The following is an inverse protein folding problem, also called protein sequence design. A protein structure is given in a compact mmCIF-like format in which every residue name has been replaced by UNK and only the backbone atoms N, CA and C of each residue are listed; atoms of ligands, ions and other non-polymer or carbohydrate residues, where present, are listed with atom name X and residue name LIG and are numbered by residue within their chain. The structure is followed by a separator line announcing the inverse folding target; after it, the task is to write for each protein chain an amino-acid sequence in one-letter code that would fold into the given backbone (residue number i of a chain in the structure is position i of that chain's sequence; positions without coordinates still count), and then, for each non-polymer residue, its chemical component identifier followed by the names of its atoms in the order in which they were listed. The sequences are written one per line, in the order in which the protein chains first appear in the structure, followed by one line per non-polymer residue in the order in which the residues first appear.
data_IF_684791366033
#
_entry.id   IF_684791366033
#
_cell.length_a   1.000
_cell.length_b   1.000
_cell.length_c   1.000
_cell.angle_alpha   90.00
_cell.angle_beta   90.00
_cell.angle_gamma   90.00
#
_symmetry.space_group_name_H-M   'P 1'
#
loop_
_entity.id
_entity.type
_entity.pdbx_description
1 polymer ?
#
# COMPACT_ATOMS: atom_id res chain seq x y z
N UNK A 1 59.25 15.17 33.76
CA UNK A 1 59.23 15.92 33.12
C UNK A 1 57.78 17.09 32.91
N UNK A 2 56.87 17.24 33.47
CA UNK A 2 55.73 17.95 33.04
C UNK A 2 56.32 18.97 32.85
N UNK A 3 55.08 19.86 31.22
CA UNK A 3 54.71 20.97 31.20
C UNK A 3 53.44 20.51 30.48
N UNK A 4 52.17 20.67 30.94
CA UNK A 4 50.95 21.38 30.64
C UNK A 4 51.10 22.53 29.89
N UNK A 5 50.42 22.57 27.98
CA UNK A 5 49.89 23.95 28.67
C UNK A 5 48.50 24.12 28.55
N UNK A 6 47.75 24.72 29.36
CA UNK A 6 46.47 25.16 29.38
C UNK A 6 45.90 26.89 28.79
N UNK A 7 45.37 27.13 28.45
CA UNK A 7 44.85 28.64 28.60
C UNK A 7 45.16 29.43 27.01
N UNK A 8 44.27 30.20 26.45
CA UNK A 8 42.66 30.59 26.79
C UNK A 8 41.75 30.90 25.94
N UNK A 9 40.76 30.45 25.45
CA UNK A 9 39.81 31.04 25.20
C UNK A 9 38.48 31.09 25.29
N UNK A 10 38.33 31.27 27.02
CA UNK A 10 37.04 31.19 27.54
C UNK A 10 36.53 32.38 27.13
N UNK A 11 34.79 32.32 27.25
CA UNK A 11 34.31 33.48 26.71
C UNK A 11 33.37 33.26 25.27
N UNK A 12 33.60 32.02 24.06
CA UNK A 12 33.22 31.30 23.01
C UNK A 12 32.34 30.33 23.18
N UNK A 13 32.98 29.57 23.75
CA UNK A 13 32.30 27.97 23.26
C UNK A 13 31.06 28.36 24.23
N UNK A 14 30.54 28.74 25.42
CA UNK A 14 29.75 28.80 25.93
C UNK A 14 28.42 29.62 25.31
N UNK A 15 29.02 30.77 24.52
CA UNK A 15 27.85 31.30 23.80
C UNK A 15 27.91 30.98 22.29
N UNK A 16 28.70 30.28 21.68
CA UNK A 16 28.56 29.63 20.64
C UNK A 16 27.84 28.50 20.85
N UNK A 17 27.31 27.70 21.48
CA UNK A 17 26.68 26.96 22.40
C UNK A 17 25.29 27.19 22.77
N UNK A 18 24.77 28.53 22.96
CA UNK A 18 23.93 29.02 23.23
C UNK A 18 23.63 29.62 22.37
N UNK A 19 24.32 30.07 21.15
CA UNK A 19 23.94 30.35 19.58
C UNK A 19 23.37 29.06 19.00
N UNK A 20 24.15 28.11 18.88
CA UNK A 20 23.35 27.14 18.58
C UNK A 20 22.03 26.18 18.94
N UNK A 21 22.26 26.32 20.09
CA UNK A 21 20.56 26.56 21.02
C UNK A 21 19.14 27.35 20.37
N UNK A 22 20.03 28.82 20.50
CA UNK A 22 19.25 29.82 20.11
C UNK A 22 18.90 29.46 18.11
N UNK A 23 19.87 29.44 17.72
CA UNK A 23 19.69 28.70 16.15
C UNK A 23 18.36 27.77 16.01
N UNK A 24 18.79 26.91 16.86
CA UNK A 24 18.25 25.29 16.85
C UNK A 24 16.37 25.97 17.36
N UNK A 25 16.36 26.78 18.20
CA UNK A 25 14.83 27.18 18.93
C UNK A 25 14.54 28.56 17.87
N UNK A 26 15.16 28.99 17.12
CA UNK A 26 14.99 29.94 16.13
C UNK A 26 14.05 29.42 14.84
N UNK A 27 15.22 28.42 14.50
CA UNK A 27 14.48 27.06 13.44
C UNK A 27 12.89 26.66 14.03
N UNK A 28 13.15 26.13 15.15
CA UNK A 28 11.31 25.55 15.32
C UNK A 28 10.80 26.58 15.59
N UNK A 29 10.80 28.06 16.25
CA UNK A 29 9.76 28.80 15.95
C UNK A 29 9.78 29.61 15.20
N UNK A 30 10.58 29.49 13.43
CA UNK A 30 10.24 29.95 12.88
C UNK A 30 9.43 28.29 11.89
N UNK A 31 9.54 27.26 12.23
CA UNK A 31 8.56 25.94 11.62
C UNK A 31 7.21 26.33 12.08
N UNK A 32 7.07 27.09 13.48
CA UNK A 32 5.91 27.00 14.58
C UNK A 32 4.83 28.19 13.76
N UNK A 33 6.15 29.27 13.53
CA UNK A 33 5.01 30.14 13.28
C UNK A 33 5.02 30.88 11.79
N UNK A 34 5.96 30.33 10.80
CA UNK A 34 5.49 30.05 9.68
C UNK A 34 4.70 28.93 9.06
N UNK A 35 3.76 28.56 9.18
CA UNK A 35 3.09 27.12 8.70
C UNK A 35 4.20 26.76 7.42
N UNK A 36 5.00 25.82 7.55
CA UNK A 36 5.36 25.53 6.14
C UNK A 36 6.11 23.87 6.75
N UNK A 37 5.19 22.98 6.78
CA UNK A 37 5.64 21.28 5.95
C UNK A 37 7.06 21.18 6.27
N UNK A 38 6.91 20.11 7.06
CA UNK A 38 7.95 19.16 7.23
C UNK A 38 7.08 18.00 7.58
N UNK A 39 5.71 17.29 6.69
CA UNK A 39 5.89 15.94 6.75
C UNK A 39 4.95 15.37 5.04
N UNK A 40 5.94 15.10 4.48
CA UNK A 40 5.49 14.75 3.26
C UNK A 40 4.95 12.96 3.71
N UNK A 41 4.15 12.69 2.77
CA UNK A 41 2.84 11.90 3.17
C UNK A 41 3.10 10.74 3.29
N UNK A 42 3.29 10.45 4.76
CA UNK A 42 2.86 8.96 5.31
C UNK A 42 1.64 9.20 5.75
N UNK A 43 0.10 8.72 4.81
CA UNK A 43 -1.00 9.03 5.15
C UNK A 43 -1.43 7.70 6.00
N UNK A 44 -1.65 8.09 7.02
CA UNK A 44 -2.11 7.05 8.15
C UNK A 44 -4.01 7.91 7.74
N UNK A 45 -4.85 6.53 7.21
CA UNK A 45 -5.89 6.84 6.53
C UNK A 45 -7.09 6.77 7.97
N UNK A 46 -7.07 7.30 9.15
CA UNK A 46 -7.84 7.17 9.80
C UNK A 46 -8.46 8.72 10.20
N UNK A 47 -8.01 9.76 9.86
CA UNK A 47 -8.53 11.20 10.43
C UNK A 47 -9.12 11.88 9.86
N UNK A 48 -9.10 12.12 8.41
CA UNK A 48 -10.03 13.10 7.33
C UNK A 48 -11.41 12.23 7.02
N UNK A 49 -11.87 11.75 8.07
CA UNK A 49 -13.12 11.21 7.18
C UNK A 49 -14.06 12.16 8.15
N UNK A 50 -14.51 12.83 9.01
CA UNK A 50 -14.86 13.92 9.36
C UNK A 50 -15.27 15.26 9.22
N UNK A 51 -15.67 15.83 7.41
CA UNK A 51 -16.45 16.54 7.13
C UNK A 51 -17.46 16.05 6.20
N UNK A 52 -17.42 14.70 6.10
CA UNK A 52 -18.85 14.57 5.42
C UNK A 52 -19.22 13.21 6.36
N UNK A 53 -20.53 14.13 6.76
CA UNK A 53 -21.86 13.67 7.39
C UNK A 53 -22.40 11.83 7.85
N UNK A 54 -21.46 10.91 7.32
CA UNK A 54 -22.09 9.60 7.52
C UNK A 54 -21.20 8.38 8.43
N UNK A 55 -21.40 9.17 9.86
CA UNK A 55 -21.21 8.05 10.60
C UNK A 55 -22.53 8.33 11.47
N UNK A 56 -23.69 7.81 11.56
CA UNK A 56 -24.37 7.58 12.86
C UNK A 56 -25.08 6.62 12.66
N UNK A 57 -24.40 5.35 12.38
CA UNK A 57 -25.62 4.77 11.71
C UNK A 57 -24.99 2.83 11.62
N UNK A 58 -24.14 2.84 13.15
CA UNK A 58 -23.84 1.57 12.83
C UNK A 58 -24.01 0.92 14.21
N UNK A 59 -24.73 1.42 14.92
CA UNK A 59 -25.23 0.74 15.94
C UNK A 59 -26.67 0.54 15.79
N UNK A 60 -26.91 -0.60 15.06
CA UNK A 60 -28.25 -1.00 15.02
C UNK A 60 -28.76 -1.71 14.05
N UNK A 61 -28.74 -3.28 14.37
CA UNK A 61 -28.67 -4.74 13.65
C UNK A 61 -30.61 -4.67 14.15
N UNK A 62 -31.74 -5.03 14.00
CA UNK A 62 -31.97 -4.56 12.36
C UNK A 62 -33.86 -3.94 12.32
N UNK A 63 -33.99 -2.65 12.46
CA UNK A 63 -35.24 -2.36 12.64
C UNK A 63 -35.46 -2.01 11.27
N UNK A 64 -34.89 -2.29 9.84
CA UNK A 64 -35.48 -2.61 8.84
C UNK A 64 -35.61 -3.80 8.21
N UNK A 65 -36.61 -4.54 9.06
CA UNK A 65 -37.05 -5.92 8.85
C UNK A 65 -38.68 -4.65 9.28
N UNK A 66 -39.15 -3.88 9.90
CA UNK A 66 -40.31 -3.22 10.52
C UNK A 66 -40.82 -2.09 9.53
N UNK A 67 -39.42 -1.49 8.63
CA UNK A 67 -40.30 -0.47 8.24
C UNK A 67 -40.69 -0.06 7.00
N UNK A 68 -40.48 -1.50 6.27
CA UNK A 68 -41.23 -1.34 4.98
C UNK A 68 -42.27 -2.42 4.64
N UNK A 69 -42.70 -2.19 5.44
CA UNK A 69 -44.15 -3.34 5.38
C UNK A 69 -45.45 -1.81 5.53
N UNK A 70 -44.95 -0.97 5.57
CA UNK A 70 -45.92 0.60 5.51
C UNK A 70 -45.42 1.19 4.12
N UNK A 71 -45.46 0.39 2.73
CA UNK A 71 -45.16 0.99 1.76
C UNK A 71 -46.75 0.42 1.07
N UNK A 72 -47.93 1.40 1.41
CA UNK A 72 -48.84 1.40 0.30
C UNK A 72 -48.60 0.43 -0.82
N UNK A 73 -49.70 -0.10 -1.44
CA UNK A 73 -49.57 -0.69 -2.65
C UNK A 73 -49.64 0.31 -3.89
N UNK A 74 -48.69 0.60 -5.05
CA UNK A 74 -49.24 0.95 -6.21
C UNK A 74 -49.90 0.05 -7.10
N UNK A 75 -51.40 0.25 -7.06
CA UNK A 75 -52.12 -0.29 -8.02
C UNK A 75 -51.82 -0.56 -9.29
N UNK A 76 -50.71 -1.67 -10.19
CA UNK A 76 -50.90 -2.14 -11.34
C UNK A 76 -51.62 -3.40 -11.20
N UNK A 77 -53.29 -3.63 -10.55
CA UNK A 77 -53.73 -4.86 -11.44
C UNK A 77 -53.17 -5.32 -12.66
N UNK A 78 -52.79 -6.11 -13.31
CA UNK A 78 -52.98 -7.37 -14.09
C UNK A 78 -54.26 -7.82 -13.61
N UNK A 79 -55.73 -7.81 -14.24
CA UNK A 79 -56.64 -8.64 -14.04
C UNK A 79 -56.47 -10.06 -14.48
N UNK A 80 -56.28 -10.61 -14.09
CA UNK A 80 -56.24 -12.04 -14.23
C UNK A 80 -57.65 -12.63 -13.69
N UNK A 81 -58.89 -12.17 -14.28
CA UNK A 81 -60.39 -13.10 -14.03
C UNK A 81 -60.47 -14.41 -13.64
N UNK A 82 -60.92 -14.47 -12.44
CA UNK A 82 -61.03 -15.47 -11.92
C UNK A 82 -61.90 -16.38 -12.46
N UNK A 83 -61.40 -18.11 -12.93
CA UNK A 83 -62.15 -19.07 -13.32
C UNK A 83 -63.49 -19.43 -12.83
N UNK A 84 -64.31 -19.40 -13.38
CA UNK A 84 -66.14 -20.09 -13.09
C UNK A 84 -66.16 -20.86 -12.02
N UNK A 85 -65.44 -21.88 -11.99
CA UNK A 85 -64.91 -23.43 -11.47
C UNK A 85 -64.76 -23.65 -10.09
N UNK A 86 -63.79 -21.98 -9.60
CA UNK A 86 -62.73 -22.38 -8.86
C UNK A 86 -63.13 -21.33 -7.44
N UNK A 87 -63.52 -22.33 -5.97
CA UNK A 87 -63.82 -21.50 -4.92
C UNK A 87 -63.27 -20.70 -4.61
N UNK A 88 -63.97 -19.49 -4.42
CA UNK A 88 -63.43 -18.11 -3.44
C UNK A 88 -61.70 -18.43 -2.43
N UNK A 89 -61.76 -19.36 -1.66
CA UNK A 89 -60.69 -19.26 -0.92
C UNK A 89 -59.48 -19.78 -1.32
N UNK A 90 -59.92 -20.84 -2.77
CA UNK A 90 -58.64 -21.11 -3.73
C UNK A 90 -57.49 -20.22 -4.43
N UNK A 91 -58.60 -19.45 -4.94
CA UNK A 91 -58.09 -18.14 -5.92
C UNK A 91 -57.55 -17.35 -5.13
N UNK A 92 -57.96 -17.02 -3.89
CA UNK A 92 -57.04 -16.54 -2.54
C UNK A 92 -55.88 -16.70 -2.51
N UNK A 93 -55.91 -17.72 -1.93
CA UNK A 93 -54.39 -18.69 -1.89
C UNK A 93 -53.37 -18.71 -2.64
N UNK A 94 -53.70 -18.85 -4.37
CA UNK A 94 -53.52 -19.19 -5.00
C UNK A 94 -52.54 -17.34 -5.86
N UNK A 95 -53.00 -15.99 -5.50
CA UNK A 95 -52.73 -15.24 -5.70
C UNK A 95 -52.25 -14.60 -4.53
N UNK A 96 -52.17 -14.89 -3.26
CA UNK A 96 -51.19 -14.74 -2.19
C UNK A 96 -49.67 -15.23 -2.55
N UNK A 97 -49.92 -16.60 -3.02
CA UNK A 97 -48.74 -17.62 -3.52
C UNK A 97 -47.77 -16.69 -4.38
N UNK A 98 -48.82 -16.45 -5.73
CA UNK A 98 -47.89 -15.85 -7.17
C UNK A 98 -47.41 -14.06 -6.27
N UNK A 99 -48.25 -13.36 -5.55
CA UNK A 99 -47.74 -12.08 -5.11
C UNK A 99 -45.91 -12.56 -3.77
N UNK A 100 -46.55 -13.45 -3.22
CA UNK A 100 -44.77 -13.98 -2.75
C UNK A 100 -43.77 -14.30 -3.42
N UNK A 101 -44.16 -15.03 -4.60
CA UNK A 101 -43.27 -15.62 -5.59
C UNK A 101 -42.80 -14.35 -6.40
N UNK A 102 -43.45 -13.59 -6.57
CA UNK A 102 -43.40 -11.82 -7.41
C UNK A 102 -42.47 -11.16 -6.54
N UNK A 103 -42.57 -11.51 -5.21
CA UNK A 103 -42.08 -10.54 -4.68
C UNK A 103 -39.98 -11.19 -4.40
N UNK A 104 -40.22 -12.52 -3.91
CA UNK A 104 -38.76 -13.28 -3.91
C UNK A 104 -38.39 -13.16 -5.04
N UNK A 105 -38.67 -12.96 -6.31
CA UNK A 105 -38.13 -13.33 -7.80
C UNK A 105 -37.70 -11.68 -7.49
N UNK A 106 -38.54 -10.51 -7.45
CA UNK A 106 -37.22 -9.28 -7.50
C UNK A 106 -36.65 -8.50 -6.16
N UNK A 107 -36.69 -9.57 -5.57
CA UNK A 107 -35.65 -9.67 -4.41
C UNK A 107 -34.16 -10.38 -4.74
N UNK A 108 -34.44 -11.59 -5.41
CA UNK A 108 -33.46 -12.17 -6.30
C UNK A 108 -32.35 -11.73 -7.09
N UNK A 109 -33.69 -10.92 -8.04
CA UNK A 109 -33.12 -10.07 -9.42
C UNK A 109 -32.23 -8.90 -8.29
N UNK A 110 -32.66 -8.00 -7.66
CA UNK A 110 -32.08 -7.14 -7.15
C UNK A 110 -30.41 -7.91 -6.56
N UNK A 111 -30.45 -8.53 -5.97
CA UNK A 111 -29.15 -9.35 -5.37
C UNK A 111 -28.31 -9.96 -6.54
N UNK A 112 -28.75 -10.58 -7.52
CA UNK A 112 -27.91 -10.67 -8.51
C UNK A 112 -27.18 -9.76 -9.05
N UNK A 113 -28.00 -8.21 -9.35
CA UNK A 113 -27.55 -6.88 -10.04
C UNK A 113 -26.55 -6.74 -8.74
N UNK A 114 -26.54 -7.27 -7.73
CA UNK A 114 -25.59 -6.70 -6.35
C UNK A 114 -24.28 -7.05 -6.59
N UNK A 115 -24.55 -8.33 -6.47
CA UNK A 115 -23.32 -9.03 -7.08
C UNK A 115 -22.58 -9.40 -8.09
N UNK A 116 -23.39 -9.11 -9.43
CA UNK A 116 -22.70 -8.95 -10.74
C UNK A 116 -21.81 -7.16 -10.55
N UNK A 117 -22.57 -6.24 -9.97
CA UNK A 117 -21.81 -4.77 -9.59
C UNK A 117 -20.51 -5.63 -8.79
N UNK A 118 -20.77 -6.11 -7.66
CA UNK A 118 -19.26 -6.16 -6.91
C UNK A 118 -18.29 -7.08 -7.60
N UNK A 119 -18.60 -7.97 -8.44
CA UNK A 119 -17.59 -8.89 -9.27
C UNK A 119 -16.96 -7.81 -10.41
N UNK A 120 -17.69 -6.89 -11.19
CA UNK A 120 -17.31 -6.01 -11.83
C UNK A 120 -16.32 -5.51 -11.17
N UNK A 121 -16.53 -4.55 -9.37
CA UNK A 121 -15.89 -3.88 -9.31
C UNK A 121 -14.11 -4.30 -9.15
N UNK A 122 -14.33 -5.88 -8.05
CA UNK A 122 -13.63 -6.56 -7.94
C UNK A 122 -12.46 -6.98 -8.66
N UNK A 123 -12.57 -7.32 -9.65
CA UNK A 123 -12.38 -7.74 -11.26
C UNK A 123 -11.10 -6.41 -11.58
N UNK A 124 -12.23 -4.92 -11.59
CA UNK A 124 -11.77 -4.05 -11.71
C UNK A 124 -10.37 -3.42 -10.74
N UNK A 125 -10.63 -3.74 -9.20
CA UNK A 125 -9.58 -3.59 -8.56
C UNK A 125 -8.73 -4.79 -8.29
N UNK A 126 -8.54 -6.35 -8.86
CA UNK A 126 -7.53 -6.90 -9.38
C UNK A 126 -6.51 -6.15 -10.33
N UNK A 127 -7.14 -5.95 -11.86
CA UNK A 127 -6.80 -5.68 -12.95
C UNK A 127 -5.46 -4.25 -12.51
N UNK A 128 -6.27 -3.16 -11.47
CA UNK A 128 -5.75 -2.28 -11.19
C UNK A 128 -4.19 -2.59 -10.30
N UNK A 129 -4.27 -3.80 -9.57
CA UNK A 129 -3.61 -4.36 -8.80
C UNK A 129 -2.45 -4.56 -9.37
N UNK A 130 -3.03 -5.86 -10.21
CA UNK A 130 -1.64 -5.99 -11.36
C UNK A 130 -1.51 -5.34 -11.99
N UNK A 131 -1.44 -4.30 -12.27
CA UNK A 131 -1.06 -3.16 -12.86
C UNK A 131 -0.25 -2.61 -12.23
N UNK A 132 -0.84 -2.29 -11.10
CA UNK A 132 0.31 -1.76 -10.05
C UNK A 132 1.95 -2.56 -10.24
N UNK A 133 1.41 -3.49 -9.65
CA UNK A 133 2.44 -4.27 -9.09
C UNK A 133 3.69 -4.68 -10.36
N UNK A 134 3.08 -4.76 -11.53
CA UNK A 134 3.32 -4.80 -12.96
C UNK A 134 4.31 -3.42 -13.02
N UNK A 135 3.91 -2.42 -13.23
CA UNK A 135 4.30 -1.21 -13.07
C UNK A 135 5.38 -0.38 -11.98
N UNK A 136 5.14 -1.64 -10.55
CA UNK A 136 6.63 -1.28 -9.62
C UNK A 136 7.51 -2.42 -10.12
N UNK A 137 7.16 -3.44 -10.68
CA UNK A 137 8.43 -4.22 -10.79
C UNK A 137 9.15 -3.55 -11.89
N UNK A 138 8.70 -3.26 -12.96
CA UNK A 138 9.20 -2.52 -14.05
C UNK A 138 10.28 -1.59 -13.89
N UNK A 139 9.80 -0.73 -12.57
CA UNK A 139 10.59 0.49 -12.42
C UNK A 139 11.54 0.10 -11.27
N UNK A 140 11.45 -1.31 -10.63
CA UNK A 140 12.56 -1.55 -9.76
C UNK A 140 13.82 -2.51 -10.79
N UNK A 141 13.28 -3.31 -11.56
CA UNK A 141 14.16 -3.68 -12.85
C UNK A 141 14.86 -2.36 -13.45
N UNK A 142 14.19 -1.27 -13.89
CA UNK A 142 14.66 -0.15 -14.34
C UNK A 142 15.94 0.45 -13.74
N UNK A 143 15.90 0.46 -12.39
CA UNK A 143 16.37 1.59 -11.12
C UNK A 143 17.70 0.16 -10.99
N UNK A 144 17.24 -0.91 -10.68
CA UNK A 144 18.35 -1.79 -10.76
C UNK A 144 19.61 -1.97 -12.03
N UNK A 145 19.25 -2.39 -13.32
CA UNK A 145 19.50 -1.95 -14.41
C UNK A 145 20.58 -0.51 -14.87
N UNK A 146 19.95 0.61 -14.25
CA UNK A 146 20.18 1.57 -14.31
C UNK A 146 21.82 1.71 -13.11
N UNK A 147 21.49 1.21 -11.91
CA UNK A 147 22.73 0.90 -10.89
C UNK A 147 23.78 0.45 -11.45
N UNK A 148 23.22 -1.10 -12.29
CA UNK A 148 24.25 -2.27 -12.61
C UNK A 148 25.18 -1.37 -13.72
N UNK A 149 24.43 -0.45 -14.60
CA UNK A 149 25.22 0.06 -15.74
C UNK A 149 25.91 0.87 -15.79
N UNK A 150 25.75 2.03 -14.31
CA UNK A 150 26.62 3.11 -13.59
C UNK A 150 28.42 1.95 -13.20
N UNK A 151 27.73 0.81 -12.59
CA UNK A 151 28.68 0.78 -11.60
C UNK A 151 29.75 -0.34 -12.71
N UNK A 152 28.46 -0.63 -13.53
CA UNK A 152 29.84 -1.50 -14.97
C UNK A 152 30.49 -0.99 -15.91
N UNK A 153 29.95 0.63 -16.26
CA UNK A 153 30.59 1.62 -16.44
C UNK A 153 32.31 1.69 -15.98
N UNK A 154 32.44 1.74 -14.54
CA UNK A 154 33.34 2.16 -13.75
C UNK A 154 34.36 1.20 -13.72
N UNK A 155 35.64 1.73 -13.87
CA UNK A 155 36.50 0.81 -13.19
C UNK A 155 36.83 -0.15 -12.09
N UNK A 156 37.12 -1.27 -12.00
CA UNK A 156 36.45 -2.56 -11.21
C UNK A 156 37.13 -1.64 -10.12
N UNK A 157 38.47 -1.29 -9.66
CA UNK A 157 38.89 -1.24 -8.45
C UNK A 157 38.28 0.14 -7.94
N UNK A 158 37.57 1.25 -9.23
CA UNK A 158 36.59 2.03 -8.42
C UNK A 158 35.36 1.36 -7.88
N UNK A 159 34.61 0.61 -8.49
CA UNK A 159 33.56 0.09 -8.30
C UNK A 159 33.63 -1.10 -6.83
N UNK A 160 34.77 -1.97 -6.91
CA UNK A 160 35.13 -2.43 -5.56
C UNK A 160 35.22 -1.41 -4.42
N UNK A 161 36.03 -0.40 -4.24
CA UNK A 161 36.02 0.69 -3.32
C UNK A 161 34.60 1.01 -2.54
N UNK A 162 33.77 1.13 -3.35
CA UNK A 162 32.33 1.77 -3.43
C UNK A 162 31.51 0.61 -2.78
N UNK A 163 31.81 -0.71 -3.34
CA UNK A 163 31.14 -1.80 -2.77
C UNK A 163 31.25 -2.26 -1.85
N UNK A 164 33.02 -1.84 -1.19
CA UNK A 164 33.23 -2.03 0.49
C UNK A 164 32.35 -1.34 1.05
N UNK A 165 32.04 -0.04 1.22
CA UNK A 165 30.98 0.58 2.16
C UNK A 165 29.78 0.42 2.13
N UNK A 166 29.16 -0.14 0.40
CA UNK A 166 27.60 -0.64 0.66
C UNK A 166 27.38 -1.40 1.39
N UNK A 167 26.06 -1.32 2.01
CA UNK A 167 25.29 -3.03 2.33
C UNK A 167 25.42 -4.17 1.69
N UNK A 168 25.85 -4.79 1.74
CA UNK A 168 25.60 -6.61 1.72
C UNK A 168 24.70 -6.86 0.87
N UNK A 169 23.15 -6.58 1.45
CA UNK A 169 22.32 -7.02 0.42
C UNK A 169 21.96 -6.05 -0.80
N UNK A 170 22.32 -4.89 -0.69
CA UNK A 170 22.46 -3.55 -2.22
C UNK A 170 23.66 -4.12 -2.74
N UNK A 171 24.53 -4.90 -2.40
CA UNK A 171 25.96 -5.15 -3.02
C UNK A 171 25.61 -6.30 -4.04
N UNK A 172 24.76 -7.28 -3.27
CA UNK A 172 24.70 -8.67 -3.84
C UNK A 172 23.73 -8.15 -4.87
N UNK A 173 22.41 -7.46 -4.68
CA UNK A 173 21.89 -6.92 -5.69
C UNK A 173 22.15 -6.30 -7.05
N UNK A 174 23.51 -5.70 -7.16
CA UNK A 174 24.44 -5.27 -8.27
C UNK A 174 25.26 -5.81 -9.08
N UNK A 175 25.88 -6.74 -7.98
CA UNK A 175 26.38 -8.10 -8.40
C UNK A 175 25.68 -8.76 -9.42
N UNK A 176 24.65 -9.62 -8.68
CA UNK A 176 23.56 -10.60 -9.27
C UNK A 176 23.36 -10.01 -11.05
N UNK A 177 22.77 -8.63 -11.21
CA UNK A 177 22.47 -7.73 -11.98
C UNK A 177 23.99 -7.74 -13.24
N UNK A 178 25.34 -7.97 -12.74
CA UNK A 178 26.17 -7.65 -13.81
C UNK A 178 26.12 -9.44 -14.67
N UNK A 179 27.41 -8.95 -15.67
CA UNK A 179 27.98 -10.04 -16.30
C UNK A 179 28.84 -10.61 -15.31
N UNK A 180 29.01 -11.63 -15.59
CA UNK A 180 29.71 -12.13 -14.20
C UNK A 180 31.29 -11.88 -14.39
N UNK A 181 31.60 -11.76 -15.49
CA UNK A 181 33.11 -11.23 -15.88
C UNK A 181 33.34 -10.00 -14.78
N UNK A 182 32.66 -9.11 -15.09
CA UNK A 182 32.69 -8.18 -14.45
C UNK A 182 32.59 -7.87 -12.76
N UNK A 183 31.22 -8.66 -12.38
CA UNK A 183 31.33 -9.23 -10.85
C UNK A 183 32.49 -9.82 -10.01
N UNK A 184 33.07 -10.14 -11.21
CA UNK A 184 34.41 -11.37 -10.78
C UNK A 184 36.01 -10.26 -10.81
N UNK A 185 35.75 -9.21 -11.29
CA UNK A 185 36.73 -8.41 -11.44
C UNK A 185 36.48 -7.09 -10.33
N UNK A 186 35.27 -7.21 -10.21
CA UNK A 186 35.19 -6.21 -8.76
C UNK A 186 35.41 -7.23 -8.09
N UNK A 187 34.90 -8.22 -7.77
CA UNK A 187 34.78 -9.24 -6.45
C UNK A 187 36.57 -9.29 -6.38
N UNK A 188 37.85 -9.20 -7.44
CA UNK A 188 39.16 -9.62 -6.97
C UNK A 188 39.90 -8.52 -6.10
N UNK A 189 39.10 -7.25 -6.40
CA UNK A 189 39.44 -5.79 -5.62
C UNK A 189 38.99 -5.93 -4.15
N UNK A 190 37.71 -6.50 -3.83
CA UNK A 190 37.36 -6.23 -2.38
C UNK A 190 38.20 -7.45 -1.49
N UNK A 191 37.61 -6.76 -0.20
CA UNK A 191 38.49 -7.43 1.05
C UNK A 191 37.81 -9.11 0.88
N UNK A 192 38.93 -9.69 1.13
CA UNK A 192 38.73 -11.63 0.67
C UNK A 192 37.39 -11.91 1.65
N UNK A 193 36.85 -12.01 2.88
CA UNK A 193 36.42 -11.89 4.01
C UNK A 193 34.44 -11.04 3.26
N UNK A 194 34.60 -9.91 2.51
CA UNK A 194 33.22 -9.56 1.92
C UNK A 194 33.43 -10.15 0.74
N UNK A 195 34.12 -10.13 0.04
CA UNK A 195 34.02 -11.35 -1.36
C UNK A 195 33.63 -12.42 -1.19
N UNK A 196 34.14 -13.37 -0.26
CA UNK A 196 33.38 -14.44 0.43
C UNK A 196 31.83 -14.25 0.91
N UNK A 197 31.79 -13.54 1.39
CA UNK A 197 30.50 -13.25 2.21
C UNK A 197 29.50 -12.81 0.76
N UNK A 198 29.48 -11.95 0.01
CA UNK A 198 29.02 -11.76 -1.12
C UNK A 198 28.92 -13.29 -2.10
N UNK A 199 29.87 -13.67 -2.21
CA UNK A 199 29.53 -15.07 -3.21
C UNK A 199 28.44 -15.80 -2.62
N UNK A 200 28.96 -16.34 -1.00
CA UNK A 200 27.67 -16.76 -0.74
C UNK A 200 26.16 -16.62 -0.66
N UNK A 201 26.24 -14.44 -0.81
CA UNK A 201 25.07 -14.09 -0.80
C UNK A 201 24.29 -14.49 -2.23
N UNK A 202 25.30 -14.35 -2.89
CA UNK A 202 24.53 -14.80 -4.61
C UNK A 202 24.00 -15.66 -5.19
N UNK A 203 25.11 -16.77 -4.07
CA UNK A 203 24.18 -18.64 -4.49
C UNK A 203 22.97 -18.53 -4.19
N UNK A 204 22.32 -17.58 -2.61
CA UNK A 204 21.36 -17.61 -1.86
C UNK A 204 20.58 -17.12 -2.97
N UNK A 205 20.94 -16.16 -3.69
CA UNK A 205 19.94 -15.35 -4.12
C UNK A 205 19.51 -15.65 -5.89
N UNK A 206 20.14 -16.94 -6.03
CA UNK A 206 20.05 -17.07 -7.51
C UNK A 206 19.07 -18.88 -7.33
N UNK A 207 19.13 -18.95 -5.82
CA UNK A 207 18.85 -20.68 -5.97
C UNK A 207 17.23 -20.40 -4.75
N UNK A 208 16.13 -20.53 -6.02
CA UNK A 208 14.69 -20.55 -5.29
C UNK A 208 14.89 -22.43 -5.39
N UNK A 209 15.70 -22.45 -3.84
CA UNK A 209 15.54 -24.21 -3.49
C UNK A 209 14.79 -24.06 -2.54
N UNK A 210 13.29 -24.38 -2.96
CA UNK A 210 12.22 -25.00 -1.97
C UNK A 210 12.64 -24.94 -0.40
N UNK A 211 11.69 -23.96 0.15
CA UNK A 211 10.57 -24.52 1.31
C UNK A 211 9.18 -24.50 0.62
N UNK A 212 8.96 -25.91 -0.33
CA UNK A 212 7.80 -26.14 0.10
C UNK A 212 7.56 -27.10 1.16
#
# INVERSE_FOLDING_TARGET
MTKWQRFVSSLKISKVLVCLVLLALFKLSLIGTLGFDISGPSMNVVEAVIESSVVRDVVSAPEAIAAEAEAKPAKEKAATTKPDRMPDADWKALKAKEDELARKERSLRTLEQNLDKKLVELNGLEKRLKKMLADADVLKDAKVKHLVGVYTAMKAKSAAKIIETLDTDLSVKILSGMRGRNAGAILGFVTPKKAAALSEALTKLQVPLGEQ
#
